data_IF_447520226874
#
_entry.id   IF_447520226874
#
_cell.length_a   1.000
_cell.length_b   1.000
_cell.length_c   1.000
_cell.angle_alpha   90.00
_cell.angle_beta   90.00
_cell.angle_gamma   90.00
#
_symmetry.space_group_name_H-M   'P 1'
#
loop_
_entity.id
_entity.type
_entity.pdbx_description
1 polymer ?
#
# COMPACT_ATOMS: atom_id res chain seq x y z
N UNK A 1 4.02 -14.62 -25.32
CA UNK A 1 4.64 -13.87 -24.25
C UNK A 1 4.87 -15.09 -22.89
N UNK A 2 5.72 -15.47 -22.52
CA UNK A 2 6.01 -16.33 -21.60
C UNK A 2 5.71 -15.99 -20.00
N UNK A 3 4.71 -15.41 -19.71
CA UNK A 3 4.36 -15.09 -18.43
C UNK A 3 4.09 -16.29 -17.48
N UNK A 4 3.50 -17.19 -17.60
CA UNK A 4 3.01 -17.88 -16.49
C UNK A 4 3.88 -18.68 -15.71
N UNK A 5 4.93 -18.47 -16.06
CA UNK A 5 5.98 -18.80 -14.46
C UNK A 5 6.53 -17.97 -13.76
N UNK A 6 6.01 -16.98 -13.57
CA UNK A 6 6.62 -15.48 -13.17
C UNK A 6 5.21 -14.48 -13.14
N UNK A 7 3.99 -14.97 -12.88
CA UNK A 7 2.76 -14.23 -12.70
C UNK A 7 2.09 -15.45 -12.08
N UNK A 8 1.90 -14.80 -10.84
CA UNK A 8 0.17 -15.02 -9.85
C UNK A 8 -0.88 -14.97 -9.80
N UNK A 9 -2.08 -15.05 -9.65
CA UNK A 9 -3.17 -14.20 -9.81
C UNK A 9 -3.77 -14.85 -8.81
N UNK A 10 -4.00 -14.60 -7.24
CA UNK A 10 -4.60 -15.16 -6.22
C UNK A 10 -5.00 -14.36 -5.41
N UNK A 11 -5.90 -15.37 -4.85
CA UNK A 11 -6.61 -14.64 -3.56
C UNK A 11 -5.84 -14.09 -2.15
N UNK A 12 -6.01 -12.81 -2.00
CA UNK A 12 -5.34 -12.55 -0.35
C UNK A 12 -4.86 -13.60 0.31
N UNK A 13 -5.75 -14.12 0.62
CA UNK A 13 -5.63 -15.20 1.96
C UNK A 13 -5.31 -16.28 1.34
N UNK A 14 -4.47 -16.46 -0.24
CA UNK A 14 -3.76 -17.74 -0.35
C UNK A 14 -2.34 -17.28 -0.62
N UNK A 15 -2.14 -15.55 -0.24
CA UNK A 15 -0.32 -15.33 -0.49
C UNK A 15 -0.14 -15.86 0.89
N UNK A 16 0.95 -16.52 0.89
CA UNK A 16 1.79 -17.32 2.32
C UNK A 16 2.14 -15.74 2.86
N UNK A 17 2.06 -15.74 4.43
CA UNK A 17 2.50 -14.80 5.38
C UNK A 17 3.97 -14.22 5.18
N UNK A 18 4.46 -15.16 5.09
CA UNK A 18 6.31 -15.26 5.44
C UNK A 18 6.89 -14.31 3.86
N UNK A 19 6.16 -14.39 2.91
CA UNK A 19 6.63 -13.89 1.44
C UNK A 19 6.57 -12.49 1.57
N UNK A 20 7.80 -11.82 1.63
CA UNK A 20 8.32 -10.21 1.57
C UNK A 20 8.31 -9.76 0.40
N UNK A 21 8.15 -8.37 0.32
CA UNK A 21 7.80 -7.37 -1.48
C UNK A 21 9.29 -6.07 -1.17
N UNK A 22 10.28 -6.08 -2.41
CA UNK A 22 10.89 -4.50 -2.05
C UNK A 22 9.86 -3.86 -2.17
N UNK A 23 8.67 -4.13 -3.24
CA UNK A 23 7.69 -3.12 -3.76
C UNK A 23 6.45 -3.81 -3.61
N UNK A 24 5.76 -2.71 -3.13
CA UNK A 24 4.04 -3.18 -3.02
C UNK A 24 3.28 -1.84 -3.84
N UNK A 25 2.40 -1.91 -4.79
CA UNK A 25 1.76 -1.21 -5.70
C UNK A 25 0.32 -1.25 -5.85
N UNK A 26 -0.16 0.28 -5.39
CA UNK A 26 -1.70 -0.18 -5.12
C UNK A 26 -2.62 0.78 -5.29
N UNK A 27 -3.87 1.34 -5.56
CA UNK A 27 -4.86 1.90 -5.77
C UNK A 27 -6.12 1.47 -4.85
N UNK A 28 -5.85 1.57 -3.40
CA UNK A 28 -6.25 0.82 -2.77
C UNK A 28 -7.84 1.43 -2.53
N UNK A 29 -8.72 0.31 -2.52
CA UNK A 29 -10.28 0.45 -2.38
C UNK A 29 -10.59 1.14 -1.53
N UNK A 30 -10.51 2.91 -1.39
CA UNK A 30 -10.79 3.13 -0.77
C UNK A 30 -12.70 3.54 -0.71
N UNK A 31 -13.53 3.10 -0.60
CA UNK A 31 -14.81 2.70 -0.45
C UNK A 31 -15.35 1.51 0.37
N UNK A 32 -14.56 1.23 1.35
CA UNK A 32 -14.59 0.09 1.61
C UNK A 32 -15.01 0.42 3.05
N UNK A 33 -14.78 1.80 3.59
CA UNK A 33 -14.80 2.05 4.62
C UNK A 33 -13.42 2.56 5.43
N UNK A 34 -12.94 3.38 6.32
CA UNK A 34 -12.12 3.94 6.69
C UNK A 34 -11.19 2.71 7.72
N UNK A 35 -12.30 1.28 8.30
CA UNK A 35 -11.01 1.04 9.17
C UNK A 35 -11.28 -0.61 8.56
N UNK A 36 -11.98 -0.93 7.11
CA UNK A 36 -11.20 -1.98 6.46
C UNK A 36 -10.27 -1.90 5.80
N UNK A 37 -10.12 -0.58 5.11
CA UNK A 37 -8.95 0.17 4.79
C UNK A 37 -7.89 0.21 5.60
N UNK A 38 -7.78 0.57 6.52
CA UNK A 38 -6.78 0.52 7.53
C UNK A 38 -6.48 -1.10 7.49
N UNK A 39 -6.55 -1.86 7.98
CA UNK A 39 -7.12 -3.37 8.50
C UNK A 39 -6.05 -3.94 7.23
N UNK A 40 -6.43 -3.77 5.89
CA UNK A 40 -6.26 -4.33 4.81
C UNK A 40 -4.82 -3.57 4.28
N UNK A 41 -4.80 -2.44 4.83
CA UNK A 41 -3.12 -1.74 5.11
C UNK A 41 -1.74 -2.31 5.72
N UNK A 42 -2.21 -2.33 7.04
CA UNK A 42 -1.96 -3.45 8.25
C UNK A 42 -1.88 -4.63 8.12
N UNK A 43 -2.31 -5.18 6.92
CA UNK A 43 -2.00 -6.67 6.60
C UNK A 43 -1.05 -6.90 5.98
N UNK A 44 -0.75 -5.75 4.65
CA UNK A 44 0.11 -5.90 3.68
C UNK A 44 0.97 -5.65 4.02
N UNK A 45 1.43 -3.78 4.60
CA UNK A 45 2.47 -3.05 4.88
C UNK A 45 3.65 -4.09 5.67
N UNK A 46 3.09 -4.74 6.63
CA UNK A 46 4.39 -5.23 7.35
C UNK A 46 5.31 -6.44 6.34
N UNK A 47 4.53 -7.08 5.22
CA UNK A 47 5.12 -7.52 4.27
C UNK A 47 6.00 -7.20 3.49
N UNK A 48 5.94 -5.68 3.42
CA UNK A 48 7.97 -5.26 2.79
C UNK A 48 8.70 -5.72 3.60
N UNK A 49 9.90 -6.32 2.41
CA UNK A 49 10.91 -6.33 3.13
C UNK A 49 11.87 -5.46 3.87
N UNK A 50 12.46 -5.45 5.10
CA UNK A 50 13.55 -3.97 4.90
C UNK A 50 13.95 -3.25 3.86
N UNK A 51 13.28 -2.23 4.45
CA UNK A 51 14.28 -0.81 3.60
C UNK A 51 13.19 -0.82 2.33
N UNK A 52 12.34 -2.17 2.07
CA UNK A 52 11.08 -2.14 0.71
C UNK A 52 9.83 -0.80 1.32
N UNK A 53 9.33 -0.53 -0.14
CA UNK A 53 8.27 0.53 -0.57
C UNK A 53 7.22 -0.14 -0.92
N UNK A 54 5.56 0.73 -0.68
CA UNK A 54 4.23 0.45 -0.87
C UNK A 54 4.21 2.24 -1.60
N UNK A 55 3.94 1.86 -2.77
CA UNK A 55 3.82 3.24 -3.35
C UNK A 55 1.80 3.29 -4.05
N UNK A 56 1.00 4.25 -3.35
CA UNK A 56 -0.58 4.10 -3.76
C UNK A 56 -0.83 5.43 -4.38
N UNK A 57 -1.90 5.19 -5.19
CA UNK A 57 -2.68 6.21 -5.54
C UNK A 57 -3.91 6.74 -5.21
N UNK A 58 -4.18 7.81 -4.55
CA UNK A 58 -5.29 7.94 -3.55
C UNK A 58 -6.19 9.11 -3.96
N UNK A 59 -7.41 9.34 -4.09
CA UNK A 59 -7.98 10.88 -4.59
C UNK A 59 -7.90 11.74 -3.21
N UNK A 60 -7.72 12.98 -3.13
CA UNK A 60 -7.29 13.84 -2.67
C UNK A 60 -8.82 14.22 -1.83
N UNK A 61 -10.16 14.02 -2.34
CA UNK A 61 -11.42 14.13 -1.80
C UNK A 61 -11.20 12.87 -0.98
N UNK A 62 -11.29 11.83 -0.91
CA UNK A 62 -11.30 10.29 -0.49
C UNK A 62 -10.10 10.29 0.51
N UNK A 63 -9.50 11.14 0.99
CA UNK A 63 -8.90 11.09 2.54
C UNK A 63 -7.32 10.73 1.89
N UNK A 64 -7.03 11.15 1.30
CA UNK A 64 -5.07 10.73 0.81
C UNK A 64 -4.48 11.83 2.23
N UNK A 65 -4.64 12.99 2.86
CA UNK A 65 -3.95 13.72 3.70
C UNK A 65 -4.52 12.94 4.61
N UNK A 66 -5.49 12.93 5.48
CA UNK A 66 -5.52 11.90 6.89
C UNK A 66 -5.16 10.52 6.62
N UNK A 67 -5.15 10.11 4.89
CA UNK A 67 -4.20 8.12 5.43
C UNK A 67 -2.72 8.70 5.81
N UNK A 68 -2.50 9.82 4.88
CA UNK A 68 -0.96 10.09 4.87
C UNK A 68 -0.14 9.83 6.59
N UNK A 69 -1.25 10.72 7.08
CA UNK A 69 -1.05 11.07 8.61
C UNK A 69 -0.83 10.15 9.46
N UNK A 70 -2.21 9.21 8.91
CA UNK A 70 -2.70 8.20 10.49
C UNK A 70 -1.45 6.49 10.01
N UNK A 71 -0.89 6.54 8.76
CA UNK A 71 0.19 6.01 8.42
C UNK A 71 1.24 6.11 9.09
N UNK A 72 1.47 7.44 9.22
CA UNK A 72 2.57 8.45 9.62
C UNK A 72 2.42 7.73 11.84
N UNK A 73 1.52 7.97 12.20
CA UNK A 73 0.43 7.76 13.47
C UNK A 73 1.38 6.20 13.60
N UNK A 74 0.77 5.32 12.87
CA UNK A 74 1.29 3.61 12.67
C UNK A 74 2.56 3.76 12.71
N UNK A 75 3.30 4.18 12.78
CA UNK A 75 4.89 3.81 12.52
C UNK A 75 5.41 3.49 11.42
N UNK A 76 4.64 4.02 10.41
CA UNK A 76 4.87 3.56 8.51
C UNK A 76 4.99 5.22 8.02
N UNK A 77 6.39 5.44 7.68
CA UNK A 77 6.81 6.46 7.19
C UNK A 77 6.50 7.16 5.79
N UNK A 78 5.37 7.86 5.75
CA UNK A 78 4.35 8.34 4.44
C UNK A 78 4.99 9.44 3.78
N UNK A 79 4.94 9.68 2.74
CA UNK A 79 5.51 10.60 2.53
C UNK A 79 4.35 10.93 1.01
N UNK A 80 4.85 12.13 0.41
CA UNK A 80 3.99 12.71 -0.63
C UNK A 80 4.98 12.81 -2.31
N UNK A 81 5.18 11.54 -3.02
CA UNK A 81 5.74 11.67 -4.13
C UNK A 81 5.48 12.61 -5.31
N UNK A 82 4.21 12.87 -5.84
CA UNK A 82 3.27 13.43 -6.42
C UNK A 82 1.70 13.83 -6.46
N UNK A 83 1.89 14.29 -6.93
CA UNK A 83 0.16 15.17 -6.97
C UNK A 83 -0.18 15.19 -8.56
N UNK A 84 -1.37 14.91 -9.06
CA UNK A 84 -1.89 15.15 -10.31
C UNK A 84 -3.63 14.77 -10.46
N UNK A 85 -4.09 15.74 -11.31
CA UNK A 85 -5.17 15.62 -11.51
C UNK A 85 -6.72 14.72 -10.16
N UNK A 86 -6.29 15.51 -9.14
CA UNK A 86 -6.71 15.59 -7.87
C UNK A 86 -6.60 13.93 -7.51
N UNK A 87 -5.67 13.05 -7.75
CA UNK A 87 -5.34 12.41 -6.55
C UNK A 87 -3.75 12.54 -5.92
N UNK A 88 -3.32 11.84 -4.97
CA UNK A 88 -1.88 11.68 -4.62
C UNK A 88 -1.36 10.60 -4.52
N UNK A 89 -0.15 10.61 -5.27
CA UNK A 89 0.83 9.63 -4.65
C UNK A 89 1.60 8.85 -3.82
N UNK A 90 1.17 8.58 -2.26
CA UNK A 90 1.98 8.56 -1.45
C UNK A 90 2.67 6.93 -1.78
N UNK A 91 4.03 7.06 -0.73
CA UNK A 91 5.06 5.88 -0.45
C UNK A 91 5.12 6.12 0.72
N UNK A 92 4.92 4.49 1.46
CA UNK A 92 5.07 4.38 2.54
C UNK A 92 6.89 3.45 2.37
N UNK A 93 7.62 3.59 3.49
CA UNK A 93 8.66 2.72 3.94
C UNK A 93 8.71 1.84 4.93
N UNK A 94 9.56 0.80 4.51
CA UNK A 94 9.24 0.03 5.82
C UNK A 94 10.52 0.29 6.34
N UNK A 95 10.64 1.16 7.62
CA UNK A 95 11.76 1.08 8.50
C UNK A 95 12.64 -0.95 9.19
N UNK A 96 13.77 -0.51 8.15
CA UNK A 96 14.77 -1.63 8.33
C UNK A 96 14.83 -1.99 9.77
#
# INVERSE_FOLDING_TARGET
LGLQDRFIACDPDTVPDAVRYDEIWSNPPIRIGKEALHGLLLTWLPRLAPGGRAVMVVGKNLGADSLQRWLGEQGWPTVRLASAKGFRVLEVRRHG
#
